data_IF_064432667107
#
_entry.id   IF_064432667107
#
_cell.length_a   1.000
_cell.length_b   1.000
_cell.length_c   1.000
_cell.angle_alpha   90.00
_cell.angle_beta   90.00
_cell.angle_gamma   90.00
#
_symmetry.space_group_name_H-M   'P 1'
#
loop_
_entity.id
_entity.type
_entity.pdbx_description
1 polymer ?
#
# COMPACT_ATOMS: atom_id res chain seq x y z
N UNK A 1 -21.55 15.06 -9.93
CA UNK A 1 -20.72 14.77 -9.09
C UNK A 1 -20.09 14.88 -8.79
N UNK A 2 -20.10 15.00 -8.44
CA UNK A 2 -19.65 14.91 -8.01
C UNK A 2 -19.74 14.25 -7.46
N UNK A 3 -20.27 14.00 -6.76
CA UNK A 3 -19.51 13.67 -6.11
C UNK A 3 -19.82 12.63 -6.00
N UNK A 4 -19.97 12.72 -6.50
CA UNK A 4 -19.15 12.19 -6.65
C UNK A 4 -17.99 11.90 -5.78
N UNK A 5 -18.16 12.29 -5.57
CA UNK A 5 -17.16 12.51 -4.94
C UNK A 5 -16.63 11.68 -4.14
N UNK A 6 -15.95 11.51 -4.05
CA UNK A 6 -15.46 11.10 -2.92
C UNK A 6 -15.27 9.49 -2.73
N UNK A 7 -16.71 9.69 -2.16
CA UNK A 7 -16.52 7.43 -1.78
C UNK A 7 -17.22 6.90 -3.02
N UNK A 8 -17.50 7.44 -3.98
CA UNK A 8 -17.79 6.94 -4.94
C UNK A 8 -16.07 6.19 -6.00
N UNK A 9 -14.94 6.54 -5.19
CA UNK A 9 -13.61 6.27 -5.66
C UNK A 9 -13.54 5.04 -4.73
N UNK A 10 -13.82 5.50 -4.17
CA UNK A 10 -13.00 4.18 -2.88
C UNK A 10 -13.63 2.86 -3.00
N UNK A 11 -12.40 1.93 -3.04
CA UNK A 11 -12.91 0.57 -3.55
C UNK A 11 -12.55 -0.18 -2.54
N UNK A 12 -12.99 -1.03 -2.26
CA UNK A 12 -12.55 -2.86 -0.98
C UNK A 12 -11.83 -3.08 -1.48
N UNK A 13 -10.50 -3.10 -0.50
CA UNK A 13 -9.36 -3.52 -0.50
C UNK A 13 -9.38 -5.38 0.54
N UNK A 14 -9.78 -4.87 1.83
CA UNK A 14 -9.32 -6.00 2.33
C UNK A 14 -10.15 -5.63 3.74
N UNK A 15 -10.87 -6.66 4.25
CA UNK A 15 -11.27 -6.93 5.91
C UNK A 15 -10.05 -6.14 6.37
N UNK A 16 -10.11 -5.64 7.70
CA UNK A 16 -9.14 -4.87 8.64
C UNK A 16 -8.42 -5.94 9.39
N UNK A 17 -9.04 -7.06 9.76
CA UNK A 17 -8.74 -8.50 10.51
C UNK A 17 -7.66 -9.01 9.88
N UNK A 18 -7.92 -9.18 8.61
CA UNK A 18 -6.71 -9.93 7.54
C UNK A 18 -5.54 -9.38 6.75
N UNK A 19 -5.61 -8.43 7.91
CA UNK A 19 -4.23 -7.35 7.66
C UNK A 19 -3.66 -6.98 9.29
N UNK A 20 -2.79 -7.94 9.73
CA UNK A 20 -2.69 -7.65 11.67
C UNK A 20 -1.98 -6.36 11.17
N UNK A 21 -1.63 -6.00 12.54
CA UNK A 21 -0.24 -4.50 12.68
C UNK A 21 0.95 -4.82 12.46
N UNK A 22 1.69 -4.39 11.59
CA UNK A 22 2.69 -4.93 11.80
C UNK A 22 2.81 -6.15 10.27
N UNK A 23 1.77 -5.63 9.54
CA UNK A 23 2.04 -6.95 8.48
C UNK A 23 1.70 -5.80 7.07
N UNK A 24 1.28 -6.39 5.99
CA UNK A 24 1.09 -6.03 4.04
C UNK A 24 0.70 -6.97 3.75
N UNK A 25 -0.62 -6.73 3.26
CA UNK A 25 -0.95 -7.53 2.52
C UNK A 25 -1.30 -7.41 1.34
N UNK A 26 -1.29 -7.93 0.34
CA UNK A 26 -1.59 -7.77 -1.15
C UNK A 26 -2.53 -7.67 -1.63
N UNK A 27 -3.48 -7.20 -2.67
CA UNK A 27 -4.99 -6.61 -2.71
C UNK A 27 -4.62 -6.51 -4.49
N UNK A 28 -5.38 -7.20 -4.92
CA UNK A 28 -6.11 -6.39 -6.23
C UNK A 28 -7.22 -5.93 -6.51
N UNK A 29 -7.37 -4.56 -7.37
CA UNK A 29 -8.58 -3.79 -7.18
C UNK A 29 -8.52 -3.31 -8.49
N UNK A 30 -9.56 -3.99 -8.90
CA UNK A 30 -9.56 -3.18 -10.67
C UNK A 30 -8.51 -3.38 -11.39
N UNK A 31 -7.75 -4.16 -11.07
CA UNK A 31 -6.98 -5.19 -12.49
C UNK A 31 -5.03 -4.51 -11.48
N UNK A 32 -5.71 -2.81 -10.14
CA UNK A 32 -4.36 -2.85 -9.54
C UNK A 32 -3.86 -3.24 -8.37
N UNK A 33 -2.60 -3.93 -8.76
CA UNK A 33 -1.93 -4.64 -7.28
C UNK A 33 -1.87 -3.62 -6.36
N UNK A 34 -2.17 -3.70 -5.47
CA UNK A 34 -1.93 -2.84 -4.37
C UNK A 34 -1.46 -3.21 -2.77
N UNK A 35 -0.64 -2.56 -2.13
CA UNK A 35 0.02 -3.33 -1.00
C UNK A 35 -0.43 -2.41 0.05
N UNK A 36 -1.78 -3.05 0.96
CA UNK A 36 -2.43 -2.53 2.59
C UNK A 36 -1.36 -2.61 3.20
N UNK A 37 -0.71 -1.40 4.00
CA UNK A 37 0.66 -1.70 5.32
C UNK A 37 -0.50 -1.12 6.67
N UNK A 38 -0.28 -2.12 7.47
CA UNK A 38 -0.91 -1.84 8.88
C UNK A 38 -0.13 -1.51 9.57
N UNK A 39 0.13 -0.12 9.97
CA UNK A 39 1.52 0.54 10.85
C UNK A 39 1.08 0.75 12.20
N UNK A 40 0.47 -0.28 13.54
CA UNK A 40 -0.18 0.28 14.53
C UNK A 40 -1.28 0.82 14.65
N UNK A 41 -2.09 0.41 13.67
CA UNK A 41 -3.76 0.44 13.68
C UNK A 41 -3.92 1.37 12.04
N UNK A 42 -3.20 2.18 11.70
CA UNK A 42 -2.70 3.25 10.22
C UNK A 42 -2.74 2.51 9.32
N UNK A 43 -3.69 2.45 8.56
CA UNK A 43 -3.22 2.09 7.05
C UNK A 43 -2.47 2.75 5.98
N UNK A 44 -1.86 2.44 5.47
CA UNK A 44 -1.40 3.06 4.48
C UNK A 44 -1.75 2.11 2.99
N UNK A 45 -1.67 2.34 1.90
CA UNK A 45 -2.20 1.67 0.56
C UNK A 45 -0.56 2.31 -0.48
N UNK A 46 0.07 1.44 -1.44
CA UNK A 46 1.21 1.73 -1.82
C UNK A 46 0.96 1.00 -3.16
N UNK A 47 1.38 1.05 -4.85
CA UNK A 47 1.69 0.74 -5.71
C UNK A 47 2.39 -0.90 -5.20
N UNK A 48 1.86 -2.46 -5.13
CA UNK A 48 2.60 -3.63 -4.99
C UNK A 48 3.59 -3.71 -6.27
N UNK A 49 4.98 -2.81 -5.82
CA UNK A 49 5.12 -2.64 -6.92
C UNK A 49 6.99 -2.07 -6.72
N UNK A 50 7.74 -2.72 -6.62
CA UNK A 50 9.48 -2.29 -6.34
C UNK A 50 9.86 -1.60 -7.64
N UNK A 51 10.43 -0.16 -7.48
CA UNK A 51 10.27 0.49 -8.72
C UNK A 51 11.95 0.23 -9.00
N UNK A 52 12.64 -0.31 -8.56
CA UNK A 52 14.16 -1.07 -9.08
C UNK A 52 14.12 -2.22 -9.53
N UNK A 53 13.10 -3.31 -9.64
CA UNK A 53 12.80 -4.62 -10.32
C UNK A 53 11.81 -4.69 -10.59
N UNK A 54 10.85 -3.69 -10.43
CA UNK A 54 9.14 -4.28 -10.83
C UNK A 54 8.56 -5.51 -10.40
N UNK A 55 9.33 -6.19 -9.37
CA UNK A 55 8.37 -7.25 -8.61
C UNK A 55 7.63 -6.98 -7.54
N UNK A 56 7.06 -7.59 -7.30
CA UNK A 56 6.15 -7.29 -6.28
C UNK A 56 6.90 -7.02 -4.52
N UNK A 57 6.53 -6.23 -3.61
CA UNK A 57 6.56 -6.41 -2.37
C UNK A 57 5.75 -6.98 -1.67
N UNK A 58 5.06 -7.82 -1.64
CA UNK A 58 3.78 -8.01 -0.56
C UNK A 58 4.40 -8.98 0.40
N UNK A 59 5.53 -9.86 0.02
CA UNK A 59 6.49 -10.50 0.41
C UNK A 59 7.46 -10.32 1.72
N UNK A 60 7.56 -8.77 1.16
CA UNK A 60 8.79 -8.09 1.79
C UNK A 60 8.55 -7.76 3.07
N UNK A 61 9.55 -6.97 4.08
CA UNK A 61 9.23 -7.34 5.40
C UNK A 61 8.65 -5.74 5.88
N UNK A 62 7.68 -5.49 6.77
CA UNK A 62 7.25 -3.71 7.44
C UNK A 62 7.83 -3.89 8.70
N UNK A 63 8.39 -2.84 8.64
CA UNK A 63 9.50 -2.58 9.66
C UNK A 63 8.57 -0.81 9.92
N UNK A 64 8.19 -0.71 10.92
CA UNK A 64 7.49 0.34 11.24
C UNK A 64 6.78 1.06 10.09
N UNK A 65 7.36 2.16 9.58
CA UNK A 65 6.56 2.93 8.05
C UNK A 65 7.31 2.21 7.01
N UNK A 66 8.64 1.60 7.34
CA UNK A 66 9.52 0.98 5.82
C UNK A 66 8.82 -0.14 5.44
N UNK A 67 8.61 -0.10 3.89
CA UNK A 67 8.82 -1.64 3.79
C UNK A 67 9.56 -2.43 2.64
N UNK A 68 10.05 -3.45 2.84
CA UNK A 68 11.40 -3.30 2.48
C UNK A 68 11.05 -4.40 1.26
N UNK A 69 11.80 -4.37 -0.06
CA UNK A 69 11.78 -5.10 -1.31
C UNK A 69 12.53 -6.78 -0.69
N UNK A 70 11.96 -7.86 -1.39
CA UNK A 70 12.49 -8.81 0.10
C UNK A 70 13.19 -9.29 -1.13
N UNK A 71 13.73 -8.57 -2.18
CA UNK A 71 14.73 -9.26 -3.40
C UNK A 71 16.38 -8.78 -3.22
N UNK A 72 16.15 -6.99 -2.96
CA UNK A 72 17.49 -6.87 -2.70
C UNK A 72 17.44 -5.68 -1.88
N UNK A 73 16.13 -6.13 -1.34
CA UNK A 73 16.38 -4.93 0.15
C UNK A 73 16.06 -3.22 -0.01
N UNK A 74 15.41 -2.79 -0.87
CA UNK A 74 15.29 -1.27 -0.97
C UNK A 74 14.22 -1.40 -0.44
N UNK A 75 14.08 0.20 0.76
CA UNK A 75 12.62 0.33 1.52
C UNK A 75 12.53 1.39 1.45
N UNK A 76 11.02 1.42 1.26
CA UNK A 76 10.22 2.86 1.22
C UNK A 76 9.24 3.02 2.29
N UNK A 77 8.93 4.42 2.52
CA UNK A 77 8.23 4.88 3.64
C UNK A 77 7.00 4.59 2.81
N UNK A 78 6.01 3.91 3.52
CA UNK A 78 4.66 3.74 3.34
C UNK A 78 3.82 4.84 3.36
N UNK A 79 4.21 5.95 3.99
CA UNK A 79 3.32 6.93 4.02
C UNK A 79 3.14 7.65 3.01
N UNK A 80 4.11 7.90 2.24
CA UNK A 80 4.51 9.05 1.00
C UNK A 80 5.53 8.06 -0.27
N UNK A 81 5.46 6.80 0.47
CA UNK A 81 6.44 6.70 -0.95
C UNK A 81 7.83 6.78 -1.30
N UNK A 82 8.62 7.00 -0.57
CA UNK A 82 9.97 7.94 -0.58
C UNK A 82 10.61 6.74 -0.40
N UNK A 83 11.86 6.80 -1.27
CA UNK A 83 12.80 5.71 -1.34
C UNK A 83 13.37 6.15 -0.14
N UNK A 84 14.33 5.15 0.73
CA UNK A 84 14.68 5.08 2.07
C UNK A 84 16.33 4.60 2.02
N UNK A 85 16.47 3.49 1.22
CA UNK A 85 17.39 2.69 1.10
C UNK A 85 17.63 2.17 -0.56
N UNK A 86 18.94 2.25 -1.34
CA UNK A 86 18.93 1.62 -2.30
C UNK A 86 18.91 0.34 -2.49
N UNK A 87 18.80 -0.33 -3.80
CA UNK A 87 19.20 -0.11 -5.10
C UNK A 87 17.92 1.13 -5.93
N UNK A 88 17.05 0.39 -5.10
CA UNK A 88 15.76 1.61 -5.47
C UNK A 88 16.17 3.13 -6.00
N UNK A 89 16.06 4.08 -6.49
CA UNK A 89 16.02 5.49 -6.76
C UNK A 89 14.54 6.15 -7.02
N UNK A 90 13.71 5.43 -7.46
CA UNK A 90 12.26 5.92 -7.69
C UNK A 90 11.27 5.52 -6.68
N UNK A 91 10.49 6.87 -6.02
CA UNK A 91 9.70 6.81 -5.06
C UNK A 91 8.50 5.68 -5.46
N UNK A 92 7.91 5.10 -4.98
CA UNK A 92 6.37 3.85 -5.51
C UNK A 92 5.25 5.03 -4.79
N UNK A 93 4.06 4.59 -5.84
CA UNK A 93 3.46 5.25 -6.06
C UNK A 93 1.72 4.95 -5.14
N UNK A 94 1.33 6.05 -4.05
CA UNK A 94 0.69 6.03 -2.73
C UNK A 94 -0.56 6.17 -3.54
N UNK A 95 -1.66 5.47 -2.62
CA UNK A 95 -2.86 5.94 -2.05
C UNK A 95 -3.88 6.27 -1.17
N UNK A 96 -4.88 7.21 -1.24
CA UNK A 96 -5.57 7.48 -0.22
C UNK A 96 -5.83 5.89 0.41
N UNK A 97 -6.00 5.75 1.78
CA UNK A 97 -6.60 4.56 1.96
C UNK A 97 -7.40 4.90 3.49
N UNK A 98 -8.32 3.88 3.87
CA UNK A 98 -9.15 4.77 5.33
C UNK A 98 -9.79 2.96 5.32
N UNK A 99 -9.91 3.41 6.85
CA UNK A 99 -10.97 2.06 7.36
C UNK A 99 -12.49 2.66 7.82
N UNK A 100 -12.93 1.84 7.67
CA UNK A 100 -14.56 2.20 7.74
C UNK A 100 -15.48 0.79 7.42
N UNK A 101 -15.70 0.70 8.78
CA UNK A 101 -16.89 -0.39 9.69
C UNK A 101 -15.45 -1.75 9.12
N UNK A 102 -14.85 -1.69 10.03
CA UNK A 102 -13.68 -3.00 9.87
C UNK A 102 -13.10 -3.33 8.28
N UNK A 103 -13.96 -2.27 7.62
CA UNK A 103 -13.11 -2.51 6.27
C UNK A 103 -11.59 -1.24 5.48
N UNK A 104 -10.76 -2.25 5.26
CA UNK A 104 -9.83 -0.78 4.28
C UNK A 104 -10.46 -0.65 2.70
N UNK A 105 -10.43 0.43 2.51
CA UNK A 105 -10.59 0.69 1.25
C UNK A 105 -9.90 1.56 1.01
N UNK A 106 -9.37 1.91 -0.39
CA UNK A 106 -8.72 2.67 -1.17
C UNK A 106 -8.81 3.50 -2.09
N UNK A 107 -8.48 4.38 -2.17
CA UNK A 107 -9.25 5.37 -3.31
C UNK A 107 -7.75 5.14 -4.43
N UNK A 108 -8.37 4.54 -5.52
CA UNK A 108 -7.55 4.34 -6.63
C UNK A 108 -7.99 5.55 -7.94
N UNK A 109 -6.59 5.72 -8.87
CA UNK A 109 -6.49 6.65 -9.62
C UNK A 109 -8.13 6.29 -10.24
N UNK A 110 -8.34 7.85 -11.01
CA UNK A 110 -9.57 7.41 -11.72
C UNK A 110 -9.40 7.29 -13.40
#
# INVERSE_FOLDING_TARGET
MDEVDGDGAYRFATALDDVAPGRARRCVIDGHAVLVCNVGGDVYALADTCTHDRGPLGEGRLRGHHIECPRHGSRFDVRNGAVKTPPAIRPIATYPARVRDGVVEVLLPG
#
